data_IF_958750689032
#
_entry.id   IF_958750689032
#
_cell.length_a   1.000
_cell.length_b   1.000
_cell.length_c   1.000
_cell.angle_alpha   90.00
_cell.angle_beta   90.00
_cell.angle_gamma   90.00
#
_symmetry.space_group_name_H-M   'P 1'
#
loop_
_entity.id
_entity.type
_entity.pdbx_description
1 polymer ?
#
# COMPACT_ATOMS: atom_id res chain seq x y z
N UNK A 1 -19.35 6.22 1.52
CA UNK A 1 -18.00 6.12 0.75
C UNK A 1 -17.89 7.59 0.23
N UNK A 2 -16.72 8.37 0.63
CA UNK A 2 -16.30 9.79 0.03
C UNK A 2 -14.95 9.53 -0.55
N UNK A 3 -15.67 8.32 -1.93
CA UNK A 3 -14.28 8.39 -3.36
C UNK A 3 -14.79 9.12 -4.03
N UNK A 4 -14.43 9.94 -5.08
CA UNK A 4 -14.47 10.40 -6.43
C UNK A 4 -13.55 10.05 -7.22
N UNK A 5 -13.59 10.31 -8.90
CA UNK A 5 -13.12 10.33 -10.03
C UNK A 5 -11.17 10.44 -9.41
N UNK A 6 -11.22 11.51 -8.94
CA UNK A 6 -9.66 11.83 -7.73
C UNK A 6 -9.21 11.22 -7.18
N UNK A 7 -9.68 10.23 -6.61
CA UNK A 7 -9.07 9.14 -5.88
C UNK A 7 -8.77 7.89 -6.73
N UNK A 8 -8.12 7.30 -5.87
CA UNK A 8 -6.87 5.87 -5.93
C UNK A 8 -7.36 5.18 -4.75
N UNK A 9 -8.19 3.78 -5.05
CA UNK A 9 -7.93 3.31 -3.99
C UNK A 9 -7.29 1.66 -3.98
N UNK A 10 -5.91 1.81 -3.29
CA UNK A 10 -4.96 0.00 -3.61
C UNK A 10 -5.86 -0.91 -2.75
N UNK A 11 -6.07 -1.86 -3.04
CA UNK A 11 -6.37 -3.11 -2.53
C UNK A 11 -5.53 -4.17 -2.87
N UNK A 12 -4.67 -5.15 -1.69
CA UNK A 12 -3.92 -5.87 -1.03
C UNK A 12 -4.88 -7.03 -0.98
N UNK A 13 -4.54 -8.32 -1.49
CA UNK A 13 -5.55 -9.39 -1.26
C UNK A 13 -4.46 -10.52 -1.54
N UNK A 14 -3.52 -11.63 -1.32
CA UNK A 14 -2.77 -12.93 -1.91
C UNK A 14 -4.00 -13.32 -2.33
N UNK A 15 -5.16 -13.57 -1.82
CA UNK A 15 -6.10 -14.63 -2.39
C UNK A 15 -7.24 -14.14 -3.19
N UNK A 16 -7.07 -12.77 -3.48
CA UNK A 16 -8.09 -11.83 -4.41
C UNK A 16 -9.83 -12.30 -4.26
N UNK A 17 -9.59 -13.16 -2.60
CA UNK A 17 -11.34 -13.75 -2.63
C UNK A 17 -11.99 -13.26 -1.18
N UNK A 18 -11.34 -12.42 -0.82
CA UNK A 18 -11.92 -11.80 0.38
C UNK A 18 -13.34 -10.87 -0.27
N UNK A 19 -14.36 -11.32 0.59
CA UNK A 19 -15.73 -10.90 -0.28
C UNK A 19 -15.54 -9.43 0.21
N UNK A 20 -15.41 -8.19 1.07
CA UNK A 20 -15.04 -7.42 1.71
C UNK A 20 -14.29 -6.72 0.56
N UNK A 21 -13.48 -6.55 0.55
CA UNK A 21 -12.35 -5.89 -0.59
C UNK A 21 -13.50 -6.18 -1.70
N UNK A 22 -14.07 -7.15 -2.62
CA UNK A 22 -14.31 -7.53 -3.58
C UNK A 22 -15.45 -6.35 -3.70
N UNK A 23 -16.09 -6.14 -2.75
CA UNK A 23 -17.35 -5.56 -2.33
C UNK A 23 -17.00 -3.70 -2.36
N UNK A 24 -15.82 -3.77 -1.52
CA UNK A 24 -14.92 -2.25 -1.46
C UNK A 24 -14.42 -1.88 -2.88
N UNK A 25 -14.13 -2.77 -3.73
CA UNK A 25 -13.83 -2.46 -4.98
C UNK A 25 -14.88 -2.06 -6.29
N UNK A 26 -15.77 -2.82 -5.98
CA UNK A 26 -16.99 -2.44 -6.90
C UNK A 26 -17.62 -1.51 -6.42
N UNK A 27 -17.96 -0.58 -4.93
CA UNK A 27 -18.41 0.56 -4.73
C UNK A 27 -17.14 1.65 -5.12
N UNK A 28 -15.71 1.56 -5.34
CA UNK A 28 -14.99 2.14 -5.34
C UNK A 28 -15.42 2.65 -6.43
N UNK A 29 -15.37 1.60 -7.72
CA UNK A 29 -15.65 1.87 -8.72
C UNK A 29 -16.58 2.65 -9.80
N UNK A 30 -17.90 2.31 -8.64
CA UNK A 30 -19.43 3.20 -8.50
C UNK A 30 -19.20 4.40 -8.81
N UNK A 31 -18.20 4.85 -7.83
CA UNK A 31 -17.56 6.07 -7.16
C UNK A 31 -17.10 6.70 -8.47
N UNK A 32 -16.88 6.07 -9.31
CA UNK A 32 -15.94 6.88 -10.49
C UNK A 32 -14.05 6.38 -9.89
N UNK A 33 -14.04 6.00 -8.71
CA UNK A 33 -12.47 5.74 -8.30
C UNK A 33 -11.93 4.80 -8.74
N UNK A 34 -10.09 5.10 -9.17
CA UNK A 34 -9.61 4.04 -9.88
C UNK A 34 -9.38 3.17 -8.54
N UNK A 35 -9.41 1.64 -9.12
CA UNK A 35 -9.20 0.42 -8.36
C UNK A 35 -7.74 0.22 -9.00
N UNK A 36 -6.68 0.07 -8.14
CA UNK A 36 -5.69 -1.14 -8.23
C UNK A 36 -5.60 -1.73 -7.09
N UNK A 37 -5.60 -3.17 -7.52
CA UNK A 37 -5.20 -4.44 -6.72
C UNK A 37 -3.97 -4.99 -6.70
N UNK A 38 -3.55 -5.33 -6.00
CA UNK A 38 -2.41 -6.08 -5.83
C UNK A 38 -2.67 -7.22 -5.35
N UNK A 39 -2.77 -8.62 -5.98
CA UNK A 39 -3.49 -9.90 -5.58
C UNK A 39 -2.92 -10.88 -6.24
N UNK A 40 -3.64 -12.16 -7.05
CA UNK A 40 -3.14 -13.15 -7.70
C UNK A 40 -3.94 -13.09 -9.14
N UNK A 41 -3.48 -13.62 -9.84
CA UNK A 41 -3.88 -13.41 -11.49
C UNK A 41 -5.21 -14.25 -11.25
N UNK A 42 -6.36 -13.72 -12.02
CA UNK A 42 -7.66 -14.80 -12.60
C UNK A 42 -8.61 -14.40 -10.35
N UNK A 43 -8.39 -13.68 -10.36
CA UNK A 43 -9.29 -13.90 -8.46
C UNK A 43 -10.09 -12.86 -8.97
N UNK A 44 -11.17 -12.92 -8.17
CA UNK A 44 -12.61 -11.60 -8.64
C UNK A 44 -11.86 -10.42 -7.90
N UNK A 45 -11.21 -10.36 -7.20
CA UNK A 45 -11.15 -9.06 -6.58
C UNK A 45 -9.88 -8.25 -7.68
N UNK A 46 -9.21 -9.16 -8.73
CA UNK A 46 -8.24 -8.69 -9.95
C UNK A 46 -9.51 -8.38 -11.13
N UNK A 47 -10.49 -9.13 -11.19
CA UNK A 47 -11.20 -8.68 -12.48
C UNK A 47 -11.95 -6.95 -12.13
N UNK A 48 -12.30 -7.34 -10.64
CA UNK A 48 -13.13 -5.77 -10.22
C UNK A 48 -12.31 -4.81 -10.39
N UNK A 49 -10.52 -4.78 -10.36
CA UNK A 49 -10.06 -3.73 -10.39
C UNK A 49 -9.91 -3.00 -11.45
N UNK A 50 -9.42 -1.74 -11.75
CA UNK A 50 -9.41 -0.79 -12.65
C UNK A 50 -7.81 -1.19 -13.27
N UNK A 51 -7.08 -1.34 -12.44
CA UNK A 51 -5.67 -2.15 -13.01
C UNK A 51 -5.47 -3.09 -11.47
N UNK A 52 -4.77 -4.50 -12.37
CA UNK A 52 -4.30 -5.67 -11.08
C UNK A 52 -2.92 -5.54 -11.90
N UNK A 53 -2.08 -5.72 -10.41
CA UNK A 53 -0.65 -6.05 -10.55
C UNK A 53 -0.83 -7.55 -9.72
N UNK A 54 -0.73 -8.39 -10.75
CA UNK A 54 -0.46 -9.51 -10.32
C UNK A 54 0.67 -10.49 -9.63
N UNK A 55 0.86 -10.87 -8.40
CA UNK A 55 1.82 -11.64 -7.90
C UNK A 55 1.24 -13.25 -7.62
N UNK A 56 1.87 -14.21 -8.00
CA UNK A 56 2.18 -15.59 -8.25
C UNK A 56 3.05 -15.91 -7.26
N UNK A 57 2.79 -15.96 -6.18
CA UNK A 57 3.85 -16.36 -5.31
C UNK A 57 3.35 -17.59 -4.34
N UNK A 58 4.38 -19.04 -4.48
CA UNK A 58 3.55 -20.34 -3.96
C UNK A 58 3.98 -19.98 -2.32
N UNK A 59 2.91 -19.99 -1.66
CA UNK A 59 2.13 -20.33 -0.40
C UNK A 59 1.36 -20.90 0.08
N UNK A 60 2.09 -22.00 0.94
CA UNK A 60 1.13 -22.61 1.55
C UNK A 60 0.69 -22.15 2.58
N UNK A 61 -0.74 -21.38 2.32
CA UNK A 61 -1.85 -20.84 3.50
C UNK A 61 -2.38 -21.76 4.59
N UNK A 62 -2.18 -22.84 4.30
CA UNK A 62 -2.75 -23.79 5.51
C UNK A 62 -1.49 -24.32 6.52
N UNK A 63 -0.58 -23.65 6.27
CA UNK A 63 0.39 -24.35 7.39
C UNK A 63 1.26 -23.46 8.04
N UNK A 64 1.52 -22.49 7.34
CA UNK A 64 2.08 -20.95 8.16
C UNK A 64 1.51 -19.45 7.36
N UNK A 65 1.78 -19.09 8.23
CA UNK A 65 1.85 -17.90 8.27
C UNK A 65 1.60 -17.07 6.76
N UNK A 66 1.59 -15.90 6.44
CA UNK A 66 1.54 -15.56 4.99
C UNK A 66 2.26 -14.78 4.75
N UNK A 67 3.97 -15.44 5.15
CA UNK A 67 4.84 -14.31 5.19
C UNK A 67 5.80 -14.33 3.99
N UNK A 68 6.03 -15.11 3.10
CA UNK A 68 6.55 -14.92 1.56
C UNK A 68 5.19 -13.61 0.47
N UNK A 69 4.29 -14.33 1.01
CA UNK A 69 3.04 -12.85 -0.40
C UNK A 69 3.65 -11.92 0.40
N UNK A 70 3.92 -11.92 1.97
CA UNK A 70 3.98 -10.18 2.39
C UNK A 70 5.02 -9.51 2.05
N UNK A 71 6.30 -10.61 1.52
CA UNK A 71 7.63 -9.65 1.96
C UNK A 71 7.43 -9.38 0.29
N UNK A 72 6.88 -10.19 -1.01
CA UNK A 72 6.75 -9.60 -2.18
C UNK A 72 5.87 -8.79 -2.29
N UNK A 73 4.29 -8.72 -1.28
CA UNK A 73 3.71 -7.43 -1.38
C UNK A 73 4.41 -6.12 -1.28
N UNK A 74 5.44 -6.45 0.00
CA UNK A 74 6.01 -4.56 0.32
C UNK A 74 7.46 -4.73 -0.46
N UNK A 75 7.79 -5.70 -1.28
CA UNK A 75 8.48 -5.31 -2.57
C UNK A 75 8.21 -4.60 -3.76
N UNK A 76 6.71 -5.23 -4.14
CA UNK A 76 5.91 -3.71 -5.14
C UNK A 76 5.98 -2.59 -4.58
N UNK A 77 4.95 -2.83 -3.57
CA UNK A 77 4.59 -1.53 -3.21
C UNK A 77 6.11 -0.24 -3.01
N UNK A 78 7.13 -1.16 -2.13
CA UNK A 78 8.67 -0.25 -2.47
C UNK A 78 8.74 0.09 -3.79
N UNK A 79 8.57 -0.69 -5.11
CA UNK A 79 8.66 -0.27 -6.04
C UNK A 79 8.30 0.57 -6.76
N UNK A 80 6.46 0.57 -6.65
CA UNK A 80 6.02 1.75 -6.74
C UNK A 80 5.91 2.87 -6.45
N UNK A 81 6.26 2.84 -4.77
CA UNK A 81 6.79 4.50 -4.17
C UNK A 81 8.16 4.78 -4.27
N UNK A 82 8.76 4.34 -5.07
CA UNK A 82 10.42 4.65 -5.35
C UNK A 82 9.55 5.44 -7.22
N UNK A 83 9.40 4.40 -7.78
CA UNK A 83 8.43 5.55 -9.09
C UNK A 83 7.70 6.08 -9.13
N UNK A 84 7.03 6.28 -8.18
CA UNK A 84 6.27 7.45 -8.17
C UNK A 84 7.01 8.69 -7.81
N UNK A 85 7.62 8.41 -6.96
CA UNK A 85 8.73 9.77 -6.14
C UNK A 85 9.56 10.40 -7.39
N UNK A 86 9.93 9.27 -8.30
CA UNK A 86 10.91 9.76 -9.37
C UNK A 86 9.90 10.46 -10.60
N UNK A 87 9.03 9.75 -10.54
CA UNK A 87 7.99 10.51 -11.82
C UNK A 87 7.45 12.28 -11.43
N UNK A 88 7.64 12.51 -9.87
CA UNK A 88 6.71 13.68 -9.69
C UNK A 88 7.53 14.65 -9.75
N UNK A 89 8.91 14.69 -9.68
CA UNK A 89 9.97 15.35 -10.40
C UNK A 89 10.75 16.12 -8.65
N UNK A 90 11.27 16.73 -8.83
CA UNK A 90 12.33 17.58 -7.81
C UNK A 90 11.50 18.42 -6.72
N UNK A 91 10.73 18.95 -7.05
CA UNK A 91 9.42 19.63 -5.52
C UNK A 91 8.96 18.57 -5.23
N UNK A 92 8.31 17.77 -5.31
CA UNK A 92 7.95 15.98 -4.95
C UNK A 92 8.77 15.67 -3.88
N UNK A 93 10.01 15.61 -4.61
CA UNK A 93 11.69 14.57 -3.60
C UNK A 93 11.41 16.12 -2.63
N UNK A 94 11.87 17.22 -2.64
CA UNK A 94 12.29 18.61 -1.70
C UNK A 94 11.00 18.09 -0.26
N UNK A 95 9.91 18.16 -0.95
CA UNK A 95 8.64 18.03 0.24
C UNK A 95 9.07 16.60 0.90
N UNK A 96 8.99 15.65 0.56
CA UNK A 96 10.01 14.25 1.20
C UNK A 96 10.68 14.28 2.18
N UNK A 97 11.38 14.89 1.82
CA UNK A 97 13.05 15.21 2.69
C UNK A 97 12.52 15.71 3.78
N UNK A 98 11.89 17.33 3.82
CA UNK A 98 11.08 17.99 4.81
C UNK A 98 10.06 16.79 5.58
N UNK A 99 9.26 16.04 5.16
CA UNK A 99 8.46 15.72 5.90
C UNK A 99 9.82 14.62 6.75
N UNK A 100 10.31 13.75 6.35
CA UNK A 100 11.94 13.01 6.46
C UNK A 100 12.15 13.37 7.79
N UNK A 101 12.90 15.03 7.69
CA UNK A 101 13.76 15.85 8.52
C UNK A 101 12.53 16.17 9.87
N UNK A 102 11.69 16.46 9.48
CA UNK A 102 10.23 16.89 10.42
C UNK A 102 10.35 15.29 11.73
N UNK A 103 10.05 13.89 11.33
CA UNK A 103 10.27 13.01 11.64
C UNK A 103 11.31 12.47 12.31
N UNK A 104 12.66 12.89 11.91
CA UNK A 104 13.57 12.77 12.52
C UNK A 104 13.80 13.78 13.65
N UNK A 105 13.78 14.67 13.18
CA UNK A 105 13.60 15.76 14.77
C UNK A 105 12.52 15.12 15.93
N UNK A 106 11.11 14.41 15.20
CA UNK A 106 10.32 14.18 16.39
C UNK A 106 11.01 13.23 17.14
N UNK A 107 11.70 11.99 16.26
CA UNK A 107 12.69 10.85 17.00
C UNK A 107 13.23 11.62 18.11
N UNK A 108 14.65 11.98 17.52
CA UNK A 108 15.13 12.83 18.85
C UNK A 108 14.59 13.62 19.45
N UNK A 109 13.78 14.23 19.73
CA UNK A 109 13.04 14.27 21.14
C UNK A 109 12.49 13.61 21.67
N UNK A 110 11.56 12.77 21.58
CA UNK A 110 11.51 11.76 22.13
C UNK A 110 12.35 10.42 22.96
N UNK A 111 13.75 10.42 21.95
CA UNK A 111 14.79 9.84 22.90
C UNK A 111 15.24 10.82 23.91
N UNK A 112 15.73 12.22 23.72
CA UNK A 112 15.82 13.00 24.92
C UNK A 112 15.12 12.85 26.46
N UNK A 113 13.46 13.03 25.66
CA UNK A 113 12.47 12.82 26.69
C UNK A 113 12.71 11.37 27.85
N UNK A 114 12.76 10.16 27.01
CA UNK A 114 13.46 8.81 27.65
C UNK A 114 14.32 9.11 28.40
N UNK A 115 15.20 9.50 27.86
CA UNK A 115 16.90 9.79 28.57
C UNK A 115 16.57 10.31 29.68
N UNK A 116 15.48 11.60 30.05
CA UNK A 116 15.96 12.77 31.05
C UNK A 116 14.63 11.95 32.11
N UNK A 117 13.93 10.88 31.67
CA UNK A 117 12.77 9.74 32.73
C UNK A 117 13.98 9.24 33.37
N UNK A 118 14.40 8.53 33.02
CA UNK A 118 15.49 7.45 33.45
C UNK A 118 16.82 7.98 34.61
N UNK A 119 16.83 8.92 34.55
CA UNK A 119 17.68 9.78 35.75
C UNK A 119 16.31 10.06 37.35
#
# INVERSE_FOLDING_TARGET
MNCSDDDVVVLISHTGRTKSLVELAQLARENDAMVIALTSAGTPLAREATLAITLDVPEDTDIYMPMVSRLAQLTVIDVLATGFTLRRGAKFRDNLKRVKEALKESRFDKELLIRSDDR
#
